data_IF_658758329184
#
_entry.id   IF_658758329184
#
_cell.length_a   1.000
_cell.length_b   1.000
_cell.length_c   1.000
_cell.angle_alpha   90.00
_cell.angle_beta   90.00
_cell.angle_gamma   90.00
#
_symmetry.space_group_name_H-M   'P 1'
#
loop_
_entity.id
_entity.type
_entity.pdbx_description
1 polymer ?
#
# COMPACT_ATOMS: atom_id res chain seq x y z
N UNK A 1 -14.05 19.59 7.66
CA UNK A 1 -13.77 20.05 6.22
C UNK A 1 -13.48 21.98 6.12
N UNK A 2 -13.73 22.49 7.23
CA UNK A 2 -13.64 24.01 7.10
C UNK A 2 -11.67 24.17 7.27
N UNK A 3 -11.13 23.12 7.91
CA UNK A 3 -9.69 23.02 8.22
C UNK A 3 -9.01 23.08 7.14
N UNK A 4 -9.25 21.71 6.06
CA UNK A 4 -8.96 21.48 4.70
C UNK A 4 -8.97 22.90 3.86
N UNK A 5 -9.83 23.36 3.91
CA UNK A 5 -9.50 24.70 3.03
C UNK A 5 -9.41 25.63 3.24
N UNK A 6 -8.74 25.78 4.71
CA UNK A 6 -7.59 26.90 4.77
C UNK A 6 -6.28 26.41 4.78
N UNK A 7 -6.49 25.32 4.42
CA UNK A 7 -4.49 24.66 4.06
C UNK A 7 -4.74 24.10 2.61
N UNK A 8 -5.46 23.90 1.78
CA UNK A 8 -5.76 23.09 0.56
C UNK A 8 -5.79 24.89 0.06
N UNK A 9 -5.79 24.62 -1.49
CA UNK A 9 -6.55 25.78 -2.60
C UNK A 9 -7.83 24.93 -2.99
N UNK A 10 -8.03 23.74 -3.33
CA UNK A 10 -8.91 22.73 -3.94
C UNK A 10 -9.16 22.00 -2.90
N UNK A 11 -10.53 21.50 -2.38
CA UNK A 11 -10.95 20.86 -1.45
C UNK A 11 -12.15 19.70 -2.04
N UNK A 12 -11.95 18.30 -2.72
CA UNK A 12 -12.91 18.06 -3.72
C UNK A 12 -13.29 16.57 -2.75
N UNK A 13 -15.08 17.15 -2.60
CA UNK A 13 -15.57 15.80 -2.36
C UNK A 13 -15.51 14.91 -3.39
N UNK A 14 -15.82 13.62 -3.02
CA UNK A 14 -15.34 12.41 -3.83
C UNK A 14 -16.80 11.73 -3.03
N UNK A 15 -18.02 11.30 -4.14
CA UNK A 15 -19.00 10.90 -3.53
C UNK A 15 -18.22 9.01 -3.60
N UNK A 16 -18.54 8.11 -2.98
CA UNK A 16 -18.05 6.59 -3.27
C UNK A 16 -19.41 6.01 -4.15
N UNK A 17 -20.42 6.20 -3.54
CA UNK A 17 -21.83 5.85 -3.58
C UNK A 17 -22.87 6.32 -5.28
N UNK A 18 -22.16 6.94 -6.02
CA UNK A 18 -22.83 7.29 -7.06
C UNK A 18 -23.47 6.15 -8.24
N UNK A 19 -24.13 5.86 -7.69
CA UNK A 19 -24.91 4.15 -8.57
C UNK A 19 -25.45 4.10 -9.90
N UNK A 20 -25.14 5.44 -10.59
CA UNK A 20 -25.63 5.50 -12.03
C UNK A 20 -24.87 4.50 -13.52
N UNK A 21 -23.68 4.05 -12.54
CA UNK A 21 -22.44 3.36 -13.73
C UNK A 21 -22.77 2.15 -13.76
N UNK A 22 -22.75 0.76 -14.67
CA UNK A 22 -22.51 -0.22 -15.05
C UNK A 22 -21.31 -0.89 -14.45
N UNK A 23 -20.45 0.13 -14.36
CA UNK A 23 -19.31 -0.54 -13.93
C UNK A 23 -18.45 -0.26 -12.49
N UNK A 24 -19.49 0.44 -12.13
CA UNK A 24 -19.50 1.34 -10.69
C UNK A 24 -20.14 0.48 -9.57
N UNK A 25 -21.46 -0.49 -10.43
CA UNK A 25 -22.49 -1.44 -9.73
C UNK A 25 -21.68 -2.61 -9.87
N UNK A 26 -20.78 -3.27 -10.72
CA UNK A 26 -19.79 -4.34 -10.95
C UNK A 26 -18.81 -3.98 -9.23
N UNK A 27 -18.00 -3.00 -9.31
CA UNK A 27 -17.25 -3.07 -8.47
C UNK A 27 -17.94 -2.79 -7.06
N UNK A 28 -19.35 -2.61 -6.94
CA UNK A 28 -20.20 -2.49 -5.50
C UNK A 28 -20.19 -3.91 -5.66
N UNK A 29 -20.03 -5.09 -6.35
CA UNK A 29 -19.82 -6.44 -5.67
C UNK A 29 -18.38 -6.73 -4.88
N UNK A 30 -17.53 -5.60 -5.21
CA UNK A 30 -15.90 -5.72 -4.46
C UNK A 30 -16.08 -4.77 -3.75
N UNK A 31 -16.68 -5.14 -2.24
CA UNK A 31 -16.44 -3.50 -0.97
C UNK A 31 -14.71 -3.55 -0.50
N UNK A 32 -13.88 -4.46 -0.68
CA UNK A 32 -12.48 -4.27 -0.24
C UNK A 32 -11.72 -3.30 -0.91
N UNK A 33 -12.41 -3.03 -2.59
CA UNK A 33 -11.67 -2.22 -3.60
C UNK A 33 -12.05 -0.32 -2.74
N UNK A 34 -13.12 -0.61 -2.28
CA UNK A 34 -13.79 0.94 -1.46
C UNK A 34 -12.69 2.19 -1.56
N UNK A 35 -11.83 1.84 -0.57
CA UNK A 35 -10.74 2.81 -0.37
C UNK A 35 -9.86 3.16 -1.37
N UNK A 36 -10.20 1.99 -2.55
CA UNK A 36 -9.30 2.33 -3.88
C UNK A 36 -9.60 2.85 -4.40
N UNK A 37 -10.89 2.86 -4.93
CA UNK A 37 -11.79 3.21 -5.95
C UNK A 37 -11.42 5.11 -6.00
N UNK A 38 -11.73 5.24 -4.41
CA UNK A 38 -11.62 6.88 -4.29
C UNK A 38 -10.80 7.59 -4.08
N UNK A 39 -9.51 6.98 -4.05
CA UNK A 39 -8.16 7.35 -4.83
C UNK A 39 -8.36 7.60 -6.27
N UNK A 40 -8.80 6.75 -7.22
CA UNK A 40 -8.38 7.16 -8.49
C UNK A 40 -9.29 8.04 -8.87
N UNK A 41 -10.20 8.27 -8.23
CA UNK A 41 -10.66 9.63 -8.57
C UNK A 41 -9.69 10.72 -8.59
N UNK A 42 -8.66 10.91 -8.52
CA UNK A 42 -7.54 11.76 -8.61
C UNK A 42 -6.78 11.95 -10.17
N UNK A 43 -7.40 10.79 -10.50
CA UNK A 43 -7.43 11.16 -12.25
C UNK A 43 -8.24 11.72 -12.96
N UNK A 44 -9.40 12.10 -12.41
CA UNK A 44 -10.63 13.17 -12.76
C UNK A 44 -10.33 14.70 -12.38
N UNK A 45 -8.95 14.90 -12.44
CA UNK A 45 -8.72 16.26 -11.58
C UNK A 45 -8.37 17.00 -13.11
N UNK A 46 -8.85 16.61 -13.96
CA UNK A 46 -8.37 17.65 -15.16
C UNK A 46 -8.34 19.08 -15.77
N UNK A 47 -8.55 19.87 -14.53
CA UNK A 47 -8.19 21.03 -14.46
C UNK A 47 -6.34 21.20 -14.23
N UNK A 48 -5.93 20.56 -14.04
CA UNK A 48 -4.42 19.86 -13.83
C UNK A 48 -3.87 19.29 -14.94
N UNK A 49 -2.76 19.67 -15.59
CA UNK A 49 -2.02 18.91 -16.98
C UNK A 49 -1.05 17.77 -16.24
N UNK A 50 -1.17 18.08 -14.72
CA UNK A 50 0.39 16.67 -14.30
C UNK A 50 0.11 17.11 -12.72
N UNK A 51 0.08 15.74 -12.26
CA UNK A 51 0.00 15.92 -10.60
C UNK A 51 0.73 15.15 -9.79
N UNK A 52 1.61 15.43 -9.04
CA UNK A 52 1.98 14.34 -7.78
C UNK A 52 0.94 13.85 -6.43
N UNK A 53 0.57 12.95 -7.27
CA UNK A 53 -0.15 12.41 -5.47
C UNK A 53 1.02 11.73 -4.26
N UNK A 54 -0.19 12.19 -3.08
CA UNK A 54 0.78 11.71 -2.10
C UNK A 54 -0.10 10.85 -1.11
N UNK A 55 -0.23 10.23 -0.62
CA UNK A 55 -0.81 9.81 0.56
C UNK A 55 -0.74 10.48 1.75
N UNK A 56 -1.90 10.25 2.50
CA UNK A 56 -1.90 11.41 4.10
C UNK A 56 -1.23 11.57 5.13
N UNK A 57 -0.33 9.48 4.85
CA UNK A 57 0.55 9.50 5.74
C UNK A 57 1.65 9.50 5.00
N UNK A 58 1.73 10.56 4.49
CA UNK A 58 2.96 11.09 4.03
C UNK A 58 4.09 12.41 4.50
N UNK A 59 4.93 12.55 4.77
CA UNK A 59 5.50 14.03 5.40
C UNK A 59 6.55 14.29 4.24
N UNK A 60 6.26 15.52 3.80
CA UNK A 60 7.75 16.11 2.82
C UNK A 60 8.70 16.84 3.86
N UNK A 61 9.90 16.52 3.53
CA UNK A 61 10.85 17.19 4.11
C UNK A 61 11.64 18.54 4.00
N UNK A 62 11.57 18.42 2.53
CA UNK A 62 12.19 19.69 1.43
C UNK A 62 11.20 19.33 0.52
N UNK A 63 11.79 20.69 -0.83
CA UNK A 63 11.26 20.80 -1.84
C UNK A 63 11.31 19.62 -2.60
N UNK A 64 10.58 19.15 -3.48
CA UNK A 64 10.07 18.05 -4.45
C UNK A 64 9.55 18.56 -5.82
N UNK A 65 9.06 19.83 -5.70
CA UNK A 65 8.59 20.23 -7.22
C UNK A 65 9.40 19.80 -8.29
N UNK A 66 10.49 19.61 -8.65
CA UNK A 66 11.17 18.45 -9.63
C UNK A 66 10.59 17.32 -9.94
N UNK A 67 9.52 16.43 -9.00
CA UNK A 67 8.98 15.40 -9.40
C UNK A 67 7.94 15.88 -10.43
N UNK A 68 7.30 17.26 -11.04
CA UNK A 68 6.86 17.56 -11.90
C UNK A 68 7.73 17.95 -13.53
N UNK A 69 9.10 17.85 -13.26
CA UNK A 69 9.58 16.98 -14.83
C UNK A 69 9.88 15.60 -14.78
N UNK A 70 8.70 15.05 -13.96
CA UNK A 70 8.75 13.42 -14.45
C UNK A 70 7.57 12.71 -15.32
N UNK A 71 7.42 11.57 -16.12
CA UNK A 71 6.27 11.47 -17.01
C UNK A 71 4.87 10.56 -16.24
N UNK A 72 3.91 10.27 -16.86
CA UNK A 72 3.37 9.03 -15.90
C UNK A 72 3.61 7.93 -16.47
N UNK A 73 3.72 7.06 -15.67
CA UNK A 73 3.23 6.70 -14.62
C UNK A 73 5.00 6.35 -13.64
N UNK A 74 5.43 7.90 -12.65
CA UNK A 74 6.36 7.63 -12.00
C UNK A 74 6.01 7.43 -10.75
N UNK A 75 6.94 6.55 -9.88
CA UNK A 75 6.79 5.86 -8.57
C UNK A 75 7.96 6.01 -8.22
N UNK A 76 8.25 5.77 -6.73
CA UNK A 76 9.33 4.97 -6.30
C UNK A 76 9.50 3.37 -5.60
N UNK A 77 10.09 2.82 -5.80
CA UNK A 77 10.13 0.73 -5.27
C UNK A 77 9.63 0.50 -4.04
N UNK A 78 8.54 -0.16 -3.73
CA UNK A 78 8.25 -0.21 -2.48
C UNK A 78 9.30 -1.81 -2.26
N UNK A 79 9.24 -1.58 -0.71
CA UNK A 79 10.17 -2.01 0.15
C UNK A 79 10.33 -3.12 0.34
N UNK A 80 8.93 -4.02 0.06
CA UNK A 80 8.83 -5.44 0.32
C UNK A 80 9.09 -6.32 -1.05
N UNK A 81 9.00 -5.40 -2.15
CA UNK A 81 8.85 -6.42 -3.35
C UNK A 81 9.20 -5.33 -4.28
N UNK A 82 10.59 -4.91 -4.96
CA UNK A 82 11.26 -3.79 -5.40
C UNK A 82 10.65 -4.11 -6.65
N UNK A 83 10.06 -4.52 -7.25
CA UNK A 83 9.62 -4.81 -9.22
C UNK A 83 8.56 -4.24 -9.12
N UNK A 84 7.78 -3.87 -7.61
CA UNK A 84 6.56 -3.19 -7.76
C UNK A 84 6.79 -2.08 -6.96
N UNK A 85 6.30 -0.89 -7.56
CA UNK A 85 6.11 0.22 -7.42
C UNK A 85 5.13 0.35 -5.47
N UNK A 86 5.79 1.40 -4.61
CA UNK A 86 4.94 1.95 -3.91
C UNK A 86 4.28 3.12 -4.28
N UNK A 87 2.33 3.25 -4.11
CA UNK A 87 1.49 4.03 -4.85
C UNK A 87 1.32 4.98 -3.56
N UNK A 88 2.34 5.42 -2.80
CA UNK A 88 1.84 6.14 -1.69
C UNK A 88 2.63 7.79 -2.14
N UNK A 89 3.51 7.64 -3.06
CA UNK A 89 3.85 9.01 -4.25
C UNK A 89 3.98 8.52 -4.96
N UNK A 90 3.72 9.17 -6.30
CA UNK A 90 3.30 9.07 -7.71
C UNK A 90 2.94 10.09 -8.40
N UNK A 91 3.33 10.35 -9.62
CA UNK A 91 3.60 11.24 -10.21
C UNK A 91 2.64 10.80 -11.75
N UNK A 92 1.53 11.29 -11.85
CA UNK A 92 0.38 10.84 -12.91
C UNK A 92 -0.33 12.58 -14.02
N UNK A 93 -0.91 12.15 -14.93
CA UNK A 93 -1.47 12.88 -16.14
C UNK A 93 -3.24 12.65 -15.68
N UNK A 94 -3.68 13.94 -15.01
CA UNK A 94 -5.15 13.57 -14.90
C UNK A 94 -5.74 13.49 -16.35
N UNK A 95 -6.83 12.26 -16.52
CA UNK A 95 -7.73 12.24 -17.70
C UNK A 95 -8.72 10.90 -17.64
N UNK A 96 -9.72 11.63 -17.80
CA UNK A 96 -10.89 10.88 -18.06
C UNK A 96 -10.53 10.08 -18.30
N UNK A 97 -9.63 9.32 -19.62
CA UNK A 97 -10.19 8.02 -20.65
C UNK A 97 -9.33 7.21 -19.29
N UNK A 98 -8.06 7.42 -18.52
CA UNK A 98 -7.27 6.68 -18.12
C UNK A 98 -7.75 6.55 -16.82
N UNK A 99 -8.67 7.10 -16.31
CA UNK A 99 -9.54 6.95 -14.96
C UNK A 99 -10.72 5.50 -15.53
N UNK A 100 -11.94 6.12 -16.46
CA UNK A 100 -12.48 4.95 -16.72
C UNK A 100 -11.54 3.15 -17.24
N UNK A 101 -10.30 3.87 -18.00
CA UNK A 101 -9.48 2.29 -17.86
C UNK A 101 -8.93 1.77 -16.42
N UNK A 102 -8.89 2.25 -15.99
CA UNK A 102 -8.70 1.97 -14.97
C UNK A 102 -9.83 1.41 -13.82
N UNK A 103 -10.97 1.96 -13.91
CA UNK A 103 -12.15 1.60 -13.69
C UNK A 103 -12.81 0.07 -14.02
N UNK A 104 -12.43 0.47 -15.50
CA UNK A 104 -12.69 -1.08 -16.07
C UNK A 104 -11.97 -2.27 -15.90
N UNK A 105 -10.49 -1.90 -15.81
CA UNK A 105 -9.15 -2.84 -15.30
C UNK A 105 -10.34 -3.63 -13.79
N UNK A 106 -10.28 -2.83 -12.87
CA UNK A 106 -10.17 -2.91 -11.49
C UNK A 106 -12.05 -4.23 -11.31
N UNK A 107 -12.59 -3.45 -12.28
CA UNK A 107 -13.86 -4.68 -12.08
C UNK A 107 -13.66 -6.07 -13.00
N UNK A 108 -12.72 -5.96 -13.95
CA UNK A 108 -12.57 -6.98 -14.34
C UNK A 108 -11.48 -7.99 -13.73
N UNK A 109 -10.12 -7.52 -13.46
CA UNK A 109 -9.17 -8.27 -12.90
C UNK A 109 -9.33 -7.91 -11.18
N UNK A 110 -9.43 -6.53 -10.77
CA UNK A 110 -9.83 -6.25 -9.24
C UNK A 110 -8.00 -6.21 -9.07
N UNK A 111 -8.01 -6.14 -7.81
CA UNK A 111 -6.12 -6.00 -7.17
C UNK A 111 -5.94 -7.13 -6.46
N UNK A 112 -4.47 -7.65 -6.95
CA UNK A 112 -4.01 -8.53 -6.30
C UNK A 112 -3.75 -8.26 -4.92
N UNK A 113 -3.67 -7.41 -3.98
CA UNK A 113 -3.46 -7.26 -2.65
C UNK A 113 -4.89 -6.29 -2.23
N UNK A 114 -5.41 -6.18 -3.03
CA UNK A 114 -7.37 -5.86 -2.30
C UNK A 114 -6.88 -4.19 -2.29
N UNK A 115 -6.08 -3.17 -2.62
CA UNK A 115 -5.73 -2.03 -2.11
C UNK A 115 -5.61 -1.30 -3.56
N UNK A 116 -5.15 -0.01 -3.53
CA UNK A 116 -4.44 0.68 -4.83
C UNK A 116 -3.27 0.46 -5.54
N UNK A 117 -2.58 -0.18 -4.61
CA UNK A 117 -1.13 -0.59 -4.89
C UNK A 117 -0.82 -1.94 -5.88
N UNK A 118 -1.69 -2.59 -5.82
CA UNK A 118 -1.35 -3.99 -6.61
C UNK A 118 -2.58 -3.40 -7.66
N UNK A 119 -3.61 -2.45 -8.00
CA UNK A 119 -4.33 -2.39 -8.89
C UNK A 119 -3.57 -1.65 -10.00
N UNK A 120 -2.99 -0.71 -9.32
CA UNK A 120 -2.15 0.47 -10.32
C UNK A 120 -0.85 -0.02 -10.50
N UNK A 121 -0.24 -1.23 -9.82
CA UNK A 121 0.79 -2.28 -10.41
C UNK A 121 0.79 -3.21 -11.58
N UNK A 122 -0.51 -3.50 -11.94
CA UNK A 122 -0.98 -4.30 -12.63
C UNK A 122 -1.48 -3.62 -13.69
N UNK A 123 -1.85 -2.24 -13.78
CA UNK A 123 -2.57 -1.29 -15.29
C UNK A 123 -1.03 -0.88 -15.08
N UNK A 124 -0.19 -0.27 -14.48
CA UNK A 124 1.32 0.13 -15.20
C UNK A 124 2.25 -1.18 -14.95
N UNK A 125 1.68 -2.25 -15.78
CA UNK A 125 2.81 -3.57 -15.09
C UNK A 125 4.02 -3.11 -16.34
N UNK A 126 4.56 -2.55 -16.91
CA UNK A 126 5.64 -2.05 -17.42
C UNK A 126 6.72 -0.86 -16.68
N UNK A 127 6.16 -0.91 -15.48
CA UNK A 127 6.91 0.36 -14.97
C UNK A 127 8.36 -0.41 -14.54
N UNK A 128 8.47 -1.73 -14.06
CA UNK A 128 9.59 -2.18 -13.72
C UNK A 128 10.60 -2.56 -14.29
N UNK A 129 10.41 -2.36 -15.78
CA UNK A 129 11.43 -2.93 -17.00
C UNK A 129 11.33 -1.82 -17.81
N UNK A 130 10.47 -0.80 -18.20
CA UNK A 130 10.76 -0.53 -19.17
C UNK A 130 11.41 1.12 -19.45
N UNK A 131 11.45 1.78 -18.48
CA UNK A 131 12.25 3.39 -18.24
C UNK A 131 12.48 3.40 -16.76
N UNK A 132 14.00 3.81 -16.76
CA UNK A 132 14.27 4.06 -15.47
C UNK A 132 13.58 5.74 -15.09
N UNK A 133 13.86 6.68 -16.01
CA UNK A 133 12.94 7.91 -15.77
C UNK A 133 11.89 7.77 -14.89
N UNK A 134 11.15 6.18 -14.92
CA UNK A 134 10.02 6.15 -14.15
C UNK A 134 10.25 6.15 -13.20
N UNK A 135 11.25 5.53 -12.86
CA UNK A 135 11.63 4.75 -11.41
C UNK A 135 11.97 5.80 -10.32
N UNK A 136 11.50 6.77 -9.52
CA UNK A 136 11.53 7.75 -8.72
C UNK A 136 13.12 7.01 -7.96
N UNK A 137 13.87 8.08 -7.54
CA UNK A 137 14.62 7.11 -6.33
C UNK A 137 14.00 7.27 -4.74
N UNK A 138 13.96 6.21 -4.19
CA UNK A 138 13.77 5.68 -3.19
C UNK A 138 13.09 6.60 -1.80
N UNK A 139 14.06 7.41 -1.92
CA UNK A 139 14.03 8.67 -1.11
C UNK A 139 13.03 9.64 -1.41
N UNK A 140 11.93 9.48 -2.53
CA UNK A 140 11.21 10.42 -2.48
C UNK A 140 9.61 9.85 -2.10
N UNK A 141 9.55 8.84 -1.46
CA UNK A 141 8.57 7.97 -0.69
C UNK A 141 9.44 6.99 0.06
N UNK A 142 10.00 7.57 1.21
CA UNK A 142 10.68 6.74 2.01
C UNK A 142 10.08 5.85 3.27
N UNK A 143 10.02 4.62 3.22
CA UNK A 143 9.16 3.59 4.39
C UNK A 143 10.03 4.06 5.62
N UNK A 144 9.13 4.34 6.42
CA UNK A 144 9.76 4.86 7.84
C UNK A 144 9.79 3.71 8.47
N UNK A 145 9.49 2.63 7.79
CA UNK A 145 9.97 1.13 8.59
C UNK A 145 11.09 0.51 7.86
N UNK A 146 11.30 1.22 7.00
CA UNK A 146 13.05 1.06 6.08
C UNK A 146 13.94 1.11 6.78
N UNK A 147 13.89 2.20 7.97
CA UNK A 147 14.81 2.74 8.87
C UNK A 147 15.37 1.46 9.24
N UNK A 148 14.38 0.72 9.92
CA UNK A 148 14.51 -0.29 10.68
C UNK A 148 15.15 -1.79 9.93
N UNK A 149 14.80 -1.74 9.00
CA UNK A 149 14.93 -3.09 7.74
C UNK A 149 16.29 -2.98 7.55
N UNK A 150 16.97 -1.41 7.17
CA UNK A 150 18.62 -1.90 6.16
C UNK A 150 19.47 -0.53 6.98
N UNK A 151 19.44 -0.89 8.75
CA UNK A 151 20.03 0.21 9.14
C UNK A 151 21.61 1.24 8.25
N UNK A 152 22.02 0.26 7.91
CA UNK A 152 23.23 0.65 7.27
C UNK A 152 23.34 1.62 6.15
N UNK A 153 22.38 1.30 4.93
CA UNK A 153 21.82 2.35 3.91
C UNK A 153 21.28 3.51 4.41
N UNK A 154 19.85 3.21 5.25
CA UNK A 154 19.54 4.64 6.31
C UNK A 154 20.91 5.58 6.29
N UNK A 155 21.71 5.08 7.52
CA UNK A 155 22.60 5.57 8.35
C UNK A 155 23.57 6.70 6.57
N UNK A 156 23.53 5.84 5.65
CA UNK A 156 24.31 6.16 4.43
C UNK A 156 23.73 7.30 4.16
N UNK A 157 22.30 7.04 3.29
CA UNK A 157 21.92 8.00 2.59
C UNK A 157 20.00 8.38 2.67
N UNK A 158 19.85 7.94 4.51
CA UNK A 158 18.72 8.72 4.76
C UNK A 158 18.42 9.81 5.83
N UNK A 159 19.61 10.82 5.50
CA UNK A 159 19.58 12.19 5.71
C UNK A 159 19.29 13.24 4.26
N UNK A 160 19.78 12.57 3.08
CA UNK A 160 19.18 13.10 1.87
C UNK A 160 17.46 12.93 1.84
N UNK A 161 16.98 12.26 2.50
CA UNK A 161 15.24 12.04 2.71
C UNK A 161 14.75 13.24 1.86
N UNK A 162 13.85 13.21 1.40
CA UNK A 162 12.84 14.04 0.71
C UNK A 162 11.05 13.73 1.54
N UNK A 163 10.83 12.77 0.93
CA UNK A 163 9.36 12.61 1.68
C UNK A 163 9.67 11.35 2.44
N UNK A 164 8.92 11.55 3.48
CA UNK A 164 8.66 10.01 4.93
C UNK A 164 7.34 9.49 4.55
N UNK A 165 7.19 8.09 4.48
CA UNK A 165 6.09 7.86 4.46
C UNK A 165 6.14 6.74 5.58
N UNK A 166 4.86 6.75 6.89
CA UNK A 166 4.71 6.47 7.58
C UNK A 166 3.88 4.79 7.49
N UNK A 167 4.19 4.09 6.68
CA UNK A 167 3.55 2.57 6.69
C UNK A 167 3.30 1.89 7.61
N UNK A 168 2.48 1.01 7.65
CA UNK A 168 2.03 0.26 8.96
C UNK A 168 0.60 0.91 9.28
N UNK A 169 0.17 -0.03 10.26
CA UNK A 169 -1.10 0.16 10.66
C UNK A 169 -0.80 1.33 11.76
N UNK A 170 -0.01 1.52 12.79
CA UNK A 170 -0.14 2.17 13.55
C UNK A 170 0.57 4.05 12.69
N UNK A 171 -0.65 4.64 12.92
CA UNK A 171 -0.17 6.12 11.51
C UNK A 171 1.04 7.08 13.11
N UNK A 172 1.20 8.18 12.66
CA UNK A 172 1.20 9.27 13.17
C UNK A 172 0.50 9.68 14.35
N UNK A 173 -0.87 10.09 13.94
CA UNK A 173 -1.90 10.67 14.92
C UNK A 173 -2.91 9.54 16.17
N UNK A 174 -1.55 7.95 15.18
CA UNK A 174 -2.22 6.75 16.89
C UNK A 174 -1.32 7.41 18.18
N UNK A 175 -0.08 7.85 17.76
CA UNK A 175 0.60 8.33 19.15
C UNK A 175 0.57 9.16 19.90
N UNK A 176 0.92 8.93 20.91
CA UNK A 176 0.76 10.14 22.13
C UNK A 176 1.87 11.01 22.21
N UNK A 177 1.40 12.29 22.04
CA UNK A 177 2.49 12.86 21.96
C UNK A 177 2.65 14.09 22.99
N UNK A 178 3.44 14.67 23.62
CA UNK A 178 3.63 15.18 24.47
C UNK A 178 4.17 17.10 24.74
N UNK A 179 3.04 17.38 24.71
CA UNK A 179 3.65 18.94 23.99
C UNK A 179 4.21 19.46 24.66
N UNK A 180 4.64 19.62 25.98
CA UNK A 180 5.49 20.54 27.13
C UNK A 180 7.31 19.74 26.93
N UNK A 181 6.98 18.73 26.70
CA UNK A 181 8.29 18.19 26.31
C UNK A 181 8.82 17.49 24.84
N UNK A 182 7.96 17.89 24.12
CA UNK A 182 8.46 17.86 22.07
C UNK A 182 8.43 16.07 22.21
N UNK A 183 8.21 15.47 22.85
CA UNK A 183 8.44 13.69 22.47
C UNK A 183 6.83 13.00 22.15
N UNK A 184 6.68 11.98 21.59
CA UNK A 184 6.26 11.14 21.25
C UNK A 184 6.32 10.01 22.77
N UNK A 185 5.45 9.83 23.39
CA UNK A 185 5.44 8.88 24.23
C UNK A 185 5.66 7.41 23.84
N UNK A 186 6.42 6.42 24.38
CA UNK A 186 6.46 5.50 23.84
C UNK A 186 5.65 4.34 24.92
N UNK A 187 4.79 3.98 25.05
CA UNK A 187 4.51 2.79 25.61
C UNK A 187 5.55 1.43 26.02
N UNK A 188 5.49 1.26 27.10
CA UNK A 188 7.17 -0.25 27.05
C UNK A 188 7.00 -1.08 25.99
N UNK A 189 6.02 -1.47 25.09
CA UNK A 189 5.70 -2.10 24.23
C UNK A 189 6.08 -1.94 22.77
N UNK A 190 6.27 -0.41 22.67
CA UNK A 190 6.47 0.06 21.01
C UNK A 190 8.49 0.36 21.19
N UNK A 191 9.19 -0.73 20.65
CA UNK A 191 10.44 -0.11 20.33
C UNK A 191 10.51 -0.02 18.73
N UNK A 192 10.11 1.20 19.31
CA UNK A 192 11.00 2.20 17.65
C UNK A 192 11.88 2.20 17.22
N UNK A 193 12.67 2.44 16.35
CA UNK A 193 13.86 2.44 16.15
C UNK A 193 14.11 4.25 16.35
N UNK A 194 15.28 4.72 16.39
CA UNK A 194 15.68 6.58 17.13
C UNK A 194 15.58 7.74 15.64
N UNK A 195 15.65 6.80 14.52
CA UNK A 195 14.88 7.72 13.22
C UNK A 195 13.70 7.69 13.09
N UNK A 196 13.04 6.39 13.23
CA UNK A 196 11.41 6.62 12.93
C UNK A 196 10.74 7.43 13.80
N UNK A 197 11.11 7.78 15.52
CA UNK A 197 11.18 8.92 16.49
C UNK A 197 10.69 10.16 15.93
N UNK A 198 12.38 10.41 15.49
CA UNK A 198 12.69 12.19 14.75
C UNK A 198 11.63 12.27 13.90
N UNK A 199 11.23 11.60 12.48
CA UNK A 199 10.25 11.89 11.84
C UNK A 199 9.00 11.76 12.60
N UNK A 200 8.74 11.05 13.26
CA UNK A 200 7.67 11.14 14.32
C UNK A 200 7.16 12.45 14.92
N UNK A 201 8.30 12.64 15.44
CA UNK A 201 8.53 14.15 16.65
C UNK A 201 8.22 15.09 15.48
N UNK A 202 8.73 15.25 14.13
CA UNK A 202 8.87 16.12 13.21
C UNK A 202 7.08 16.62 12.77
N UNK A 203 6.54 15.17 12.76
CA UNK A 203 5.00 15.61 12.29
C UNK A 203 4.16 15.71 13.41
N UNK A 204 4.61 15.97 14.74
CA UNK A 204 3.68 16.28 15.59
C UNK A 204 4.07 17.71 16.05
N UNK A 205 5.22 17.80 15.68
CA UNK A 205 5.68 19.44 15.81
C UNK A 205 4.80 19.98 15.01
N UNK A 206 4.64 19.88 13.85
CA UNK A 206 3.83 20.76 12.36
C UNK A 206 2.22 21.05 13.03
N UNK A 207 1.92 19.31 13.35
CA UNK A 207 0.52 19.08 13.66
C UNK A 207 0.09 20.29 14.98
N UNK A 208 1.19 19.93 15.64
CA UNK A 208 1.04 21.03 16.95
C UNK A 208 0.93 22.80 16.77
N UNK A 209 1.79 22.62 15.53
CA UNK A 209 2.25 24.28 15.68
C UNK A 209 1.55 25.13 14.67
N UNK A 210 0.77 24.07 13.20
CA UNK A 210 0.25 25.02 12.15
C UNK A 210 -1.36 24.47 11.99
N UNK A 211 -1.83 23.16 12.47
CA UNK A 211 -3.09 22.70 12.83
C UNK A 211 -3.68 22.22 13.31
N UNK A 212 -3.06 22.12 14.74
CA UNK A 212 -3.85 22.10 16.31
C UNK A 212 -4.95 23.51 16.70
N UNK A 213 -3.77 24.70 16.38
CA UNK A 213 -4.27 26.21 16.12
C UNK A 213 -5.57 26.36 15.63
N UNK A 214 -5.08 26.30 14.48
CA UNK A 214 -6.59 26.15 13.28
C UNK A 214 -8.05 25.25 13.52
N UNK A 215 -7.71 24.00 14.00
CA UNK A 215 -9.02 23.46 14.74
C UNK A 215 -9.61 23.88 16.18
N UNK A 216 -8.57 24.43 16.95
CA UNK A 216 -9.19 24.48 18.44
C UNK A 216 -9.87 26.43 17.54
N UNK A 217 -9.38 27.09 16.44
CA UNK A 217 -9.72 28.37 16.27
C UNK A 217 -11.51 28.19 15.85
N UNK A 218 -11.93 26.55 15.14
CA UNK A 218 -13.06 26.74 14.67
C UNK A 218 -13.87 26.30 15.47
N UNK A 219 -13.49 25.45 17.00
CA UNK A 219 -14.28 24.66 17.88
C UNK A 219 -14.50 25.89 18.32
N UNK A 220 -13.77 26.83 18.80
CA UNK A 220 -14.73 28.18 19.70
C UNK A 220 -15.37 29.75 18.64
N UNK A 221 -14.93 29.23 17.70
CA UNK A 221 -16.11 29.91 16.33
C UNK A 221 -17.63 29.20 16.46
N UNK A 222 -18.00 27.75 16.42
CA UNK A 222 -18.80 26.77 16.22
C UNK A 222 -19.36 27.08 17.94
N UNK A 223 -18.71 27.12 18.64
CA UNK A 223 -19.07 27.31 20.30
C UNK A 223 -19.93 28.70 20.37
N UNK A 224 -19.42 29.67 19.84
CA UNK A 224 -19.57 30.76 19.86
C UNK A 224 -20.92 31.05 19.25
N UNK A 225 -21.17 30.94 18.39
CA UNK A 225 -22.50 31.15 17.14
C UNK A 225 -23.55 29.99 17.89
N UNK A 226 -23.09 28.92 18.46
CA UNK A 226 -24.08 27.94 19.31
C UNK A 226 -24.90 28.89 20.40
N UNK A 227 -23.65 29.57 21.03
CA UNK A 227 -24.66 30.17 21.95
C UNK A 227 -24.79 31.40 21.77
N UNK A 228 -24.81 32.05 20.89
CA UNK A 228 -25.33 33.31 20.41
C UNK A 228 -26.91 33.44 19.53
N UNK A 229 -27.26 31.70 19.32
CA UNK A 229 -28.35 31.14 18.38
C UNK A 229 -29.20 30.79 19.79
N UNK A 230 -28.60 30.77 21.17
CA UNK A 230 -29.52 30.54 22.15
C UNK A 230 -29.73 31.61 22.63
N UNK A 231 -29.11 32.98 22.92
CA UNK A 231 -29.95 34.04 23.17
C UNK A 231 -30.60 34.83 22.73
N UNK A 232 -31.14 34.37 21.01
CA UNK A 232 -31.21 35.11 20.57
C UNK A 232 -32.84 34.39 20.57
N UNK A 233 -32.95 33.28 20.98
CA UNK A 233 -34.50 32.32 20.82
C UNK A 233 -34.91 32.53 22.26
N UNK A 234 -34.54 33.57 23.56
CA UNK A 234 -35.25 33.30 24.82
C UNK A 234 -35.81 34.91 24.54
N UNK A 235 -35.97 35.50 23.86
CA UNK A 235 -36.83 37.37 23.73
C UNK A 235 -37.82 37.12 22.74
N UNK A 236 -39.09 36.54 22.77
CA UNK A 236 -40.64 37.64 22.46
C UNK A 236 -41.61 36.78 22.96
N UNK A 237 -42.35 37.49 23.97
CA UNK A 237 -44.26 36.56 23.64
C UNK A 237 -44.64 37.41 23.16
N UNK A 238 -46.09 36.86 23.27
CA UNK A 238 -46.63 36.07 21.71
C UNK A 238 -48.02 37.51 21.60
N UNK A 239 -48.41 36.73 20.62
CA UNK A 239 -49.79 37.59 19.97
C UNK A 239 -49.91 38.88 19.39
N UNK A 240 -50.56 38.61 17.98
CA UNK A 240 -51.64 38.59 18.21
C UNK A 240 -51.88 38.72 16.08
N UNK A 241 -53.38 37.98 15.99
CA UNK A 241 -53.66 37.42 14.72
C UNK A 241 -54.03 38.90 13.43
N UNK A 242 -53.77 38.24 12.36
CA UNK A 242 -55.05 37.89 11.40
C UNK A 242 -54.25 37.96 9.78
N UNK A 243 -55.34 37.78 8.98
CA UNK A 243 -55.63 37.70 7.66
C UNK A 243 -54.42 37.24 6.25
N UNK A 244 -54.72 36.08 5.93
CA UNK A 244 -54.29 35.60 4.19
C UNK A 244 -54.78 36.99 3.66
N UNK A 245 -53.75 37.21 2.27
CA UNK A 245 -54.33 37.34 1.03
C UNK A 245 -53.48 36.31 -0.30
N UNK A 246 -54.68 35.75 -1.37
CA UNK A 246 -54.63 34.85 -2.25
C UNK A 246 -53.89 35.47 -3.38
N UNK A 247 -52.98 34.54 -4.31
CA UNK A 247 -53.60 35.30 -5.66
C UNK A 247 -51.70 35.40 -6.21
N UNK A 248 -51.12 34.71 -7.58
CA UNK A 248 -51.55 33.52 -8.22
C UNK A 248 -50.03 32.88 -8.39
N UNK A 249 -50.55 31.60 -8.38
CA UNK A 249 -49.62 30.92 -9.38
C UNK A 249 -49.64 30.89 -11.26
N UNK A 250 -48.57 31.14 -11.46
CA UNK A 250 -48.23 31.28 -13.61
C UNK A 250 -47.55 29.54 -13.01
N UNK A 251 -48.04 28.74 -13.96
CA UNK A 251 -47.43 27.66 -14.51
C UNK A 251 -46.65 28.34 -15.82
N UNK A 252 -45.70 27.56 -15.89
CA UNK A 252 -44.53 27.25 -16.78
C UNK A 252 -44.86 25.69 -17.35
N UNK A 253 -45.27 25.67 -18.80
CA UNK A 253 -45.65 24.30 -19.18
C UNK A 253 -44.20 23.63 -19.52
N UNK A 254 -44.09 22.63 -19.61
CA UNK A 254 -43.00 21.62 -20.03
C UNK A 254 -43.22 21.35 -21.52
N UNK A 255 -42.88 21.38 -22.81
CA UNK A 255 -42.32 21.16 -24.11
C UNK A 255 -41.74 19.62 -24.02
N UNK A 256 -42.08 18.66 -23.94
CA UNK A 256 -41.27 17.60 -24.66
C UNK A 256 -40.79 17.19 -26.05
N UNK A 257 -39.49 17.90 -26.76
CA UNK A 257 -38.84 17.59 -27.77
C UNK A 257 -38.57 16.62 -28.14
N UNK A 258 -39.31 15.42 -28.97
CA UNK A 258 -38.67 13.99 -29.32
C UNK A 258 -37.90 14.27 -30.18
N UNK A 259 -36.73 13.87 -30.64
CA UNK A 259 -35.91 13.24 -31.68
C UNK A 259 -34.26 13.08 -31.46
N UNK A 260 -33.69 11.82 -32.17
CA UNK A 260 -34.00 11.06 -32.62
C UNK A 260 -33.07 9.59 -32.61
N UNK A 261 -33.40 8.39 -32.76
CA UNK A 261 -32.12 7.22 -32.58
C UNK A 261 -31.56 7.14 -33.91
N UNK A 262 -30.18 7.45 -34.02
CA UNK A 262 -29.54 7.10 -34.69
C UNK A 262 -28.68 5.47 -34.77
N UNK A 263 -29.21 4.33 -35.26
CA UNK A 263 -28.52 3.34 -34.97
C UNK A 263 -27.14 3.81 -36.00
N UNK A 264 -25.96 3.08 -35.20
CA UNK A 264 -24.53 2.72 -35.75
C UNK A 264 -24.24 1.38 -35.89
N UNK A 265 -24.68 0.70 -36.67
CA UNK A 265 -24.24 -0.47 -37.02
C UNK A 265 -22.48 -0.82 -37.24
N UNK A 266 -21.59 -1.16 -36.25
CA UNK A 266 -20.27 -1.81 -37.03
C UNK A 266 -20.10 -3.51 -37.12
N UNK A 267 -20.13 -3.93 -38.61
CA UNK A 267 -19.75 -5.26 -38.18
C UNK A 267 -18.96 -5.82 -37.62
N UNK A 268 -19.41 -7.13 -36.95
CA UNK A 268 -18.06 -8.01 -36.55
C UNK A 268 -18.27 -9.09 -37.37
N UNK A 269 -16.70 -9.62 -38.25
CA UNK A 269 -16.17 -10.64 -38.24
C UNK A 269 -14.85 -10.51 -39.08
N UNK A 270 -13.84 -11.42 -38.53
CA UNK A 270 -13.82 -12.72 -37.82
C UNK A 270 -12.57 -12.90 -37.35
N UNK A 271 -12.37 -14.06 -36.45
CA UNK A 271 -11.67 -14.22 -35.69
C UNK A 271 -10.65 -15.01 -36.22
N UNK A 272 -9.02 -15.17 -35.93
CA UNK A 272 -7.78 -16.40 -36.58
C UNK A 272 -8.33 -17.34 -35.39
N UNK A 273 -8.58 -18.46 -35.21
CA UNK A 273 -8.17 -19.77 -35.50
C UNK A 273 -7.47 -19.99 -34.75
N UNK A 274 -6.93 -20.81 -33.53
CA UNK A 274 -5.23 -21.39 -32.84
C UNK A 274 -6.14 -23.01 -31.98
N UNK A 275 -5.83 -24.25 -32.56
CA UNK A 275 -6.61 -25.51 -32.32
C UNK A 275 -6.61 -25.29 -31.06
N UNK A 276 -7.57 -26.39 -30.47
CA UNK A 276 -7.61 -26.97 -29.35
C UNK A 276 -6.82 -28.62 -29.19
N UNK A 277 -5.96 -29.26 -28.59
CA UNK A 277 -5.69 -30.27 -28.69
C UNK A 277 -5.22 -30.98 -27.34
N UNK A 278 -6.75 -32.24 -27.25
CA UNK A 278 -7.19 -32.01 -25.95
C UNK A 278 -6.18 -33.15 -25.72
N UNK A 279 -5.89 -33.82 -23.82
CA UNK A 279 -5.29 -35.03 -23.43
C UNK A 279 -5.86 -34.99 -22.34
N UNK A 280 -7.19 -35.71 -21.82
CA UNK A 280 -7.55 -36.29 -20.67
C UNK A 280 -6.10 -37.04 -19.59
N UNK A 281 -6.17 -36.33 -18.54
CA UNK A 281 -6.15 -37.88 -17.48
C UNK A 281 -6.30 -37.55 -16.05
N UNK A 282 -7.16 -38.17 -16.00
CA UNK A 282 -8.22 -38.54 -14.54
C UNK A 282 -7.52 -38.90 -13.23
N UNK A 283 -6.69 -38.07 -12.15
CA UNK A 283 -6.98 -39.24 -11.45
C UNK A 283 -7.36 -38.90 -9.72
N UNK A 284 -7.57 -39.59 -9.24
CA UNK A 284 -8.30 -39.45 -7.59
C UNK A 284 -7.76 -38.62 -6.54
N UNK A 285 -8.55 -37.82 -5.44
CA UNK A 285 -8.03 -37.92 -4.35
C UNK A 285 -7.83 -39.38 -3.26
N UNK A 286 -7.31 -38.86 -2.06
CA UNK A 286 -8.12 -39.37 -0.52
C UNK A 286 -7.19 -38.18 0.83
N UNK A 287 -8.21 -38.48 0.72
CA UNK A 287 -8.42 -37.44 2.46
C UNK A 287 -7.37 -37.29 3.36
N UNK A 288 -8.06 -36.15 4.24
CA UNK A 288 -7.70 -36.00 5.65
C UNK A 288 -7.37 -36.56 6.56
N UNK A 289 -6.39 -36.32 7.79
CA UNK A 289 -7.13 -36.17 9.33
C UNK A 289 -6.48 -35.11 9.87
N UNK A 290 -7.07 -34.24 10.31
CA UNK A 290 -7.17 -33.16 11.34
C UNK A 290 -6.12 -33.19 12.96
N UNK A 291 -5.48 -32.87 13.46
CA UNK A 291 -5.09 -32.76 14.50
C UNK A 291 -4.54 -31.66 15.03
N UNK A 292 -4.55 -30.77 15.75
CA UNK A 292 -3.60 -29.52 16.03
C UNK A 292 -3.28 -30.21 17.52
N UNK A 293 -1.64 -29.24 17.96
CA UNK A 293 -0.92 -29.79 18.82
C UNK A 293 0.02 -27.97 18.67
N UNK A 294 -0.26 -27.70 20.27
CA UNK A 294 0.34 -26.53 20.60
C UNK A 294 2.15 -26.81 21.48
N UNK A 295 2.66 -25.50 21.24
CA UNK A 295 3.79 -25.52 22.18
C UNK A 295 3.91 -25.87 23.46
N UNK A 296 5.30 -26.37 23.53
CA UNK A 296 6.44 -26.24 25.13
C UNK A 296 5.50 -26.32 26.50
N UNK A 297 6.59 -26.23 27.61
CA UNK A 297 8.01 -26.41 27.62
C UNK A 297 8.70 -27.41 28.39
N UNK A 298 9.91 -28.01 28.01
CA UNK A 298 10.65 -27.99 29.45
C UNK A 298 11.72 -29.49 29.60
N UNK A 299 13.51 -29.19 29.20
CA UNK A 299 14.36 -29.65 29.77
C UNK A 299 14.59 -30.93 30.71
N UNK A 300 15.81 -31.35 30.82
CA UNK A 300 16.70 -32.36 31.54
C UNK A 300 17.02 -33.43 31.25
N UNK A 301 18.00 -33.79 30.79
CA UNK A 301 19.34 -34.77 32.02
C UNK A 301 19.06 -36.23 31.31
N UNK A 302 20.12 -36.98 30.77
CA UNK A 302 21.18 -37.93 31.62
C UNK A 302 20.67 -39.41 31.08
N UNK A 303 21.24 -40.14 30.52
CA UNK A 303 22.24 -41.30 30.91
C UNK A 303 21.78 -42.98 31.00
N UNK A 304 21.98 -43.70 30.03
CA UNK A 304 22.85 -45.03 30.01
C UNK A 304 21.58 -46.37 30.76
N UNK A 305 21.82 -46.94 30.32
CA UNK A 305 21.49 -48.39 30.21
C UNK A 305 20.11 -49.18 29.12
N UNK A 306 20.80 -50.11 28.26
CA UNK A 306 21.04 -51.36 28.32
C UNK A 306 20.27 -51.95 27.19
N UNK A 307 21.29 -52.30 25.96
CA UNK A 307 21.70 -54.03 26.41
C UNK A 307 20.72 -55.37 25.68
N UNK A 308 19.70 -54.46 24.69
CA UNK A 308 19.42 -55.48 23.63
C UNK A 308 18.60 -55.22 22.53
N UNK A 309 20.28 -55.12 21.79
CA UNK A 309 19.55 -54.76 20.48
C UNK A 309 20.71 -55.51 19.46
N UNK A 310 21.87 -56.05 20.36
CA UNK A 310 23.04 -57.07 19.66
C UNK A 310 22.32 -57.98 19.65
N UNK A 311 21.56 -58.33 18.17
CA UNK A 311 21.21 -59.77 17.61
C UNK A 311 20.72 -59.82 16.10
N UNK A 312 20.69 -58.81 15.51
CA UNK A 312 20.22 -58.58 14.37
C UNK A 312 20.80 -57.76 13.63
N UNK A 313 21.67 -58.34 13.07
CA UNK A 313 22.37 -57.62 11.81
C UNK A 313 23.59 -57.69 11.44
N UNK A 314 24.11 -58.72 11.54
CA UNK A 314 25.37 -59.88 11.01
C UNK A 314 25.09 -59.86 9.74
N UNK A 315 25.47 -58.78 8.87
CA UNK A 315 25.31 -58.95 7.34
C UNK A 315 25.68 -57.66 6.88
N UNK A 316 26.42 -56.83 6.77
CA UNK A 316 27.10 -55.62 6.11
C UNK A 316 27.94 -55.73 5.30
N UNK A 317 27.76 -55.58 4.47
CA UNK A 317 29.47 -56.04 3.07
C UNK A 317 29.60 -54.38 3.26
N UNK A 318 31.30 -54.79 3.75
CA UNK A 318 32.06 -53.57 3.73
C UNK A 318 32.28 -52.85 2.33
N UNK A 319 31.55 -51.58 2.48
CA UNK A 319 31.57 -51.01 0.56
C UNK A 319 32.75 -50.19 1.27
N UNK A 320 33.81 -49.78 0.97
CA UNK A 320 34.65 -48.59 1.33
C UNK A 320 34.09 -47.77 0.41
N UNK A 321 33.61 -46.78 0.42
CA UNK A 321 33.36 -45.40 -0.82
C UNK A 321 34.52 -45.07 -1.29
N UNK A 322 34.08 -44.94 -2.27
CA UNK A 322 35.05 -44.69 -3.09
C UNK A 322 35.35 -43.12 -2.76
N UNK A 323 36.32 -42.88 -2.11
CA UNK A 323 36.93 -41.01 -2.53
C UNK A 323 36.21 -40.27 -3.72
N UNK A 324 35.57 -39.56 -3.55
CA UNK A 324 35.18 -38.82 -5.10
C UNK A 324 36.75 -38.33 -5.62
N UNK A 325 36.86 -38.59 -7.19
CA UNK A 325 38.34 -37.97 -7.52
C UNK A 325 38.18 -36.17 -7.74
N UNK A 326 39.04 -36.05 -7.91
CA UNK A 326 39.11 -33.82 -8.00
C UNK A 326 38.65 -33.36 -8.76
N UNK A 327 38.24 -34.13 -9.90
CA UNK A 327 37.33 -34.01 -10.29
C UNK A 327 36.33 -33.81 -11.36
N UNK A 328 35.66 -34.98 -10.22
CA UNK A 328 33.90 -34.19 -9.61
C UNK A 328 33.75 -33.89 -8.62
N UNK A 329 35.09 -33.28 -7.49
CA UNK A 329 34.45 -32.27 -6.68
C UNK A 329 34.57 -31.14 -7.37
N UNK A 330 35.19 -30.59 -8.86
CA UNK A 330 35.48 -29.71 -8.95
C UNK A 330 34.08 -29.02 -10.01
N UNK A 331 33.65 -30.23 -10.59
CA UNK A 331 32.33 -30.32 -11.35
C UNK A 331 31.26 -30.02 -10.08
N UNK A 332 31.34 -30.62 -9.10
CA UNK A 332 30.17 -29.87 -8.19
C UNK A 332 29.86 -28.51 -7.68
N UNK A 333 31.59 -27.63 -7.75
CA UNK A 333 31.68 -26.26 -7.35
C UNK A 333 30.91 -25.66 -8.34
N UNK A 334 31.60 -26.18 -9.82
CA UNK A 334 31.13 -25.34 -11.19
C UNK A 334 29.63 -25.70 -11.39
N UNK A 335 29.09 -26.84 -10.97
CA UNK A 335 27.42 -26.76 -10.99
C UNK A 335 26.54 -25.97 -9.88
N UNK A 336 27.20 -25.43 -8.85
CA UNK A 336 26.79 -24.85 -7.51
C UNK A 336 26.25 -25.94 -7.00
N UNK A 337 26.43 -27.06 -6.59
CA UNK A 337 26.27 -28.45 -5.74
C UNK A 337 27.62 -28.67 -4.67
N UNK A 338 28.06 -27.24 -3.99
CA UNK A 338 28.98 -27.26 -3.25
C UNK A 338 28.43 -27.75 -1.72
N UNK A 339 29.66 -28.48 -0.78
CA UNK A 339 28.70 -28.68 0.59
C UNK A 339 29.33 -28.01 1.43
N UNK A 340 28.27 -26.73 1.32
CA UNK A 340 28.65 -25.28 2.37
C UNK A 340 28.64 -26.15 4.12
N UNK A 341 28.50 -27.34 4.52
CA UNK A 341 28.39 -27.54 6.04
C UNK A 341 29.50 -28.03 6.18
N UNK A 342 30.26 -29.15 5.41
CA UNK A 342 31.39 -29.52 5.48
C UNK A 342 32.68 -29.35 4.37
N UNK A 343 33.10 -29.87 3.85
CA UNK A 343 34.30 -30.43 3.13
C UNK A 343 34.58 -28.36 2.48
N UNK A 344 33.52 -28.07 1.80
CA UNK A 344 33.58 -26.80 1.24
C UNK A 344 32.69 -25.57 2.31
N UNK A 345 33.06 -26.01 3.59
CA UNK A 345 32.36 -24.28 4.44
C UNK A 345 33.46 -23.33 4.67
N UNK A 346 33.00 -22.24 4.33
CA UNK A 346 34.01 -21.12 4.41
C UNK A 346 35.29 -21.48 5.61
N UNK A 347 35.06 -21.90 6.82
CA UNK A 347 36.06 -21.74 7.66
C UNK A 347 37.17 -22.26 6.97
N UNK A 348 36.77 -23.46 6.32
CA UNK A 348 37.71 -24.26 5.65
C UNK A 348 38.54 -23.02 4.41
N UNK A 349 37.92 -22.98 3.56
CA UNK A 349 38.32 -22.04 2.78
C UNK A 349 39.36 -20.92 3.18
N UNK A 350 38.84 -20.08 4.22
CA UNK A 350 39.89 -19.04 4.94
C UNK A 350 41.34 -19.61 5.37
N UNK A 351 40.94 -21.06 6.22
CA UNK A 351 42.20 -21.40 6.41
C UNK A 351 43.13 -21.75 5.63
N UNK A 352 42.51 -22.10 4.22
CA UNK A 352 43.61 -22.09 3.42
C UNK A 352 44.07 -21.00 2.60
N UNK A 353 43.05 -19.96 2.02
CA UNK A 353 43.51 -18.66 1.79
C UNK A 353 44.71 -17.81 3.06
N UNK A 354 44.32 -18.27 4.10
CA UNK A 354 45.26 -17.20 5.56
C UNK A 354 46.40 -18.30 5.29
N UNK A 355 46.65 -18.88 4.71
CA UNK A 355 48.02 -20.01 5.03
C UNK A 355 48.81 -19.83 3.48
N UNK A 356 47.99 -18.86 2.80
CA UNK A 356 48.69 -19.11 1.13
C UNK A 356 48.88 -17.73 1.27
N UNK A 357 48.54 -16.70 2.08
CA UNK A 357 48.98 -15.06 2.50
C UNK A 357 50.13 -15.19 3.56
#
# INVERSE_FOLDING_TARGET
RSVLHSVFDEVIEVDTLDSADSVRLALMQRPELGVTLTKLHCWTLTQYSKCVFMDADTLVLCNVDELFDREEFSAAPDSGWPDCFNSGVFVFRPSLKTYNLLLQFAAEHGSFDGGDQGLLNSFFSSWATADIGKHLPFLYNLSSSAVYTYVPAFNHFGRDAKVVHFLGATKPWNYKYNLQTKRVMQDDTMSGSFHQLSFLALWWNIYSASILPLLEKLQKMEESESEECKVTNQDSPVANSLQMPVLPEQTYEIYPTACSSEELTFKAQPVCEVEQSGSNVHLSEPDRPSEQLVFHPAFQEASELNEVAHSVSELSIHFKPEEPSQEDERRKWEEGRMDYMGKDAFEHIKKKLDAFL
#
